data_IF_508330802077
#
_entry.id   IF_508330802077
#
_cell.length_a   1.000
_cell.length_b   1.000
_cell.length_c   1.000
_cell.angle_alpha   90.00
_cell.angle_beta   90.00
_cell.angle_gamma   90.00
#
_symmetry.space_group_name_H-M   'P 1'
#
loop_
_entity.id
_entity.type
_entity.pdbx_description
1 polymer ?
#
# COMPACT_ATOMS: atom_id res chain seq x y z
N UNK A 1 12.33 -36.12 -32.56
CA UNK A 1 12.12 -37.86 -33.06
C UNK A 1 11.45 -38.54 -32.03
N UNK A 2 11.51 -38.58 -30.68
CA UNK A 2 11.39 -39.55 -29.31
C UNK A 2 9.60 -39.34 -29.56
N UNK A 3 9.48 -37.99 -29.27
CA UNK A 3 7.90 -37.11 -29.38
C UNK A 3 6.92 -37.72 -30.52
N UNK A 4 7.82 -37.64 -31.71
CA UNK A 4 6.71 -37.99 -32.69
C UNK A 4 6.19 -39.77 -32.57
N UNK A 5 7.52 -40.81 -32.49
CA UNK A 5 7.15 -41.88 -32.40
C UNK A 5 6.40 -42.30 -31.12
N UNK A 6 6.62 -41.70 -30.06
CA UNK A 6 5.58 -41.69 -29.28
C UNK A 6 3.88 -41.71 -29.78
N UNK A 7 3.83 -40.66 -30.35
CA UNK A 7 2.69 -39.74 -30.63
C UNK A 7 1.96 -40.89 -31.92
N UNK A 8 2.82 -41.57 -32.88
CA UNK A 8 2.31 -42.37 -33.40
C UNK A 8 1.94 -43.66 -33.26
N UNK A 9 2.32 -44.17 -32.17
CA UNK A 9 2.17 -44.86 -31.28
C UNK A 9 0.57 -44.80 -30.55
N UNK A 10 -0.06 -44.00 -30.58
CA UNK A 10 -1.15 -43.66 -29.98
C UNK A 10 -1.03 -42.79 -28.30
N UNK A 11 -0.27 -42.48 -27.89
CA UNK A 11 -0.10 -41.91 -26.39
C UNK A 11 0.04 -40.50 -26.56
N UNK A 12 -0.84 -40.29 -25.10
CA UNK A 12 -0.88 -38.90 -24.98
C UNK A 12 0.49 -38.66 -24.18
N UNK A 13 0.99 -37.52 -24.54
CA UNK A 13 2.49 -37.27 -24.37
C UNK A 13 1.97 -35.32 -23.64
N UNK A 14 2.27 -35.44 -22.36
CA UNK A 14 2.57 -34.45 -21.82
C UNK A 14 4.00 -33.58 -21.82
N UNK A 15 4.59 -32.38 -21.99
CA UNK A 15 5.24 -31.59 -21.99
C UNK A 15 5.78 -30.76 -21.04
N UNK A 16 6.63 -30.71 -19.93
CA UNK A 16 6.41 -29.76 -18.96
C UNK A 16 7.92 -29.03 -19.09
N UNK A 17 7.50 -27.70 -19.01
CA UNK A 17 8.73 -27.02 -19.03
C UNK A 17 8.61 -25.66 -18.20
N UNK A 18 9.35 -25.88 -17.26
CA UNK A 18 9.43 -24.99 -16.02
C UNK A 18 10.57 -23.94 -16.61
N UNK A 19 10.35 -22.99 -16.07
CA UNK A 19 11.61 -21.54 -16.36
C UNK A 19 11.71 -21.03 -17.83
N UNK A 20 10.68 -21.34 -18.53
CA UNK A 20 10.38 -21.17 -20.30
C UNK A 20 11.16 -19.58 -20.22
N UNK A 21 11.25 -18.83 -19.47
CA UNK A 21 11.80 -17.62 -20.08
C UNK A 21 13.35 -17.91 -20.31
N UNK A 22 14.09 -18.86 -19.75
CA UNK A 22 15.50 -18.95 -19.58
C UNK A 22 15.92 -19.56 -20.85
N UNK A 23 14.67 -19.99 -21.77
CA UNK A 23 15.27 -20.29 -23.15
C UNK A 23 15.39 -19.08 -24.10
N UNK A 24 15.18 -18.07 -23.52
CA UNK A 24 15.63 -16.97 -24.13
C UNK A 24 17.10 -16.21 -24.17
N UNK A 25 17.87 -16.74 -22.82
CA UNK A 25 19.10 -15.81 -22.76
C UNK A 25 19.89 -16.02 -23.82
N UNK A 26 20.59 -15.22 -24.30
CA UNK A 26 21.37 -15.53 -25.04
C UNK A 26 22.96 -15.61 -24.42
N UNK A 27 23.09 -16.49 -24.18
CA UNK A 27 24.81 -17.19 -23.83
C UNK A 27 25.82 -17.22 -24.98
N UNK A 28 26.83 -16.26 -24.87
CA UNK A 28 28.09 -16.21 -25.54
C UNK A 28 28.50 -17.86 -25.32
N UNK A 29 27.93 -18.42 -23.97
CA UNK A 29 28.33 -20.00 -23.72
C UNK A 29 27.17 -20.75 -24.57
N UNK A 30 28.23 -22.20 -24.62
CA UNK A 30 28.44 -22.86 -25.61
C UNK A 30 27.52 -23.95 -24.96
N UNK A 31 25.86 -24.41 -25.58
CA UNK A 31 25.86 -24.54 -26.82
C UNK A 31 24.79 -23.49 -27.13
N UNK A 32 24.65 -22.45 -28.04
CA UNK A 32 23.42 -21.28 -28.47
C UNK A 32 22.42 -21.93 -28.96
N UNK A 33 22.04 -22.00 -27.53
CA UNK A 33 20.30 -22.13 -27.21
C UNK A 33 19.82 -21.65 -28.40
N UNK A 34 18.96 -22.52 -29.38
CA UNK A 34 17.51 -22.44 -30.34
C UNK A 34 16.61 -22.37 -29.67
N UNK A 35 16.05 -21.65 -29.25
CA UNK A 35 14.90 -21.18 -29.09
C UNK A 35 13.73 -21.77 -29.81
N UNK A 36 13.98 -21.45 -31.25
CA UNK A 36 13.10 -21.28 -32.04
C UNK A 36 12.24 -22.76 -32.80
N UNK A 37 13.02 -23.53 -32.46
CA UNK A 37 12.66 -25.41 -32.61
C UNK A 37 11.23 -25.45 -31.68
N UNK A 38 11.86 -25.31 -30.17
CA UNK A 38 10.53 -25.42 -29.28
C UNK A 38 9.71 -24.63 -29.56
N UNK A 39 10.07 -23.15 -30.19
CA UNK A 39 8.06 -22.73 -30.69
C UNK A 39 7.92 -23.00 -31.45
N UNK A 40 8.57 -23.35 -32.60
CA UNK A 40 8.02 -23.92 -33.63
C UNK A 40 7.40 -25.80 -33.64
N UNK A 41 7.59 -26.82 -32.22
CA UNK A 41 6.57 -27.14 -31.70
C UNK A 41 5.32 -26.82 -31.12
N UNK A 42 5.65 -25.84 -30.29
CA UNK A 42 4.65 -24.85 -29.42
C UNK A 42 3.60 -25.04 -30.53
N UNK A 43 4.11 -23.76 -31.34
CA UNK A 43 3.24 -23.52 -32.71
C UNK A 43 2.35 -24.61 -33.62
N UNK A 44 3.21 -25.63 -33.89
CA UNK A 44 2.74 -27.14 -34.05
C UNK A 44 1.52 -27.81 -33.58
N UNK A 45 1.49 -27.72 -32.26
CA UNK A 45 0.82 -28.60 -31.35
C UNK A 45 -0.06 -27.54 -31.05
N UNK A 46 -0.41 -26.43 -31.23
CA UNK A 46 -1.48 -25.48 -30.88
C UNK A 46 -2.21 -25.18 -32.13
N UNK A 47 -2.09 -25.50 -33.05
CA UNK A 47 -2.29 -25.69 -34.24
C UNK A 47 -3.31 -26.91 -34.89
N UNK A 48 -3.00 -27.76 -33.97
CA UNK A 48 -3.38 -28.83 -34.52
C UNK A 48 -3.66 -29.71 -32.58
N UNK A 49 -5.25 -29.77 -32.64
CA UNK A 49 -5.27 -29.88 -31.33
C UNK A 49 -5.53 -31.29 -31.02
N UNK A 50 -5.77 -32.80 -32.51
CA UNK A 50 -6.03 -34.08 -32.42
C UNK A 50 -4.74 -34.54 -32.49
N UNK A 51 -3.57 -33.66 -31.97
CA UNK A 51 -2.35 -33.99 -31.53
C UNK A 51 -2.05 -34.71 -30.04
N UNK A 52 -1.76 -35.76 -30.19
CA UNK A 52 -1.51 -36.73 -28.64
C UNK A 52 -0.74 -35.60 -27.83
N UNK A 53 -0.21 -34.86 -28.14
CA UNK A 53 0.73 -33.90 -27.53
C UNK A 53 0.12 -32.69 -26.63
N UNK A 54 0.31 -32.43 -25.18
CA UNK A 54 0.37 -31.35 -24.26
C UNK A 54 0.91 -30.63 -23.50
N UNK A 55 1.14 -29.41 -23.98
CA UNK A 55 2.57 -29.00 -23.69
C UNK A 55 2.17 -27.58 -22.11
N UNK A 56 2.86 -27.73 -21.06
CA UNK A 56 2.15 -26.80 -20.49
C UNK A 56 4.11 -26.35 -20.00
N UNK A 57 3.66 -24.85 -20.34
CA UNK A 57 4.80 -23.82 -19.67
C UNK A 57 4.73 -23.61 -18.88
N UNK A 58 5.77 -23.24 -17.64
CA UNK A 58 5.75 -22.34 -16.86
C UNK A 58 7.00 -20.87 -16.86
N UNK A 59 6.58 -20.06 -16.69
CA UNK A 59 8.05 -18.99 -16.88
C UNK A 59 7.24 -17.55 -15.91
N UNK A 60 8.32 -17.34 -15.01
CA UNK A 60 8.46 -16.36 -14.27
C UNK A 60 9.32 -14.96 -14.85
N UNK A 61 9.22 -13.94 -15.90
CA UNK A 61 9.79 -13.12 -16.13
C UNK A 61 10.50 -12.05 -15.31
N UNK A 62 10.01 -12.34 -14.22
CA UNK A 62 10.25 -11.60 -13.03
C UNK A 62 11.84 -11.90 -11.86
N UNK A 63 12.30 -13.20 -12.55
CA UNK A 63 13.41 -13.60 -11.94
C UNK A 63 14.65 -12.23 -13.21
N UNK A 64 14.99 -12.12 -13.53
CA UNK A 64 15.80 -11.16 -13.91
C UNK A 64 15.40 -10.22 -15.46
N UNK A 65 15.53 -9.11 -15.19
CA UNK A 65 15.14 -7.98 -16.14
C UNK A 65 15.71 -8.07 -17.52
N UNK A 66 16.79 -8.70 -18.03
CA UNK A 66 17.49 -9.43 -19.00
C UNK A 66 16.39 -10.11 -19.98
N UNK A 67 14.97 -10.25 -19.23
CA UNK A 67 14.15 -11.46 -20.33
C UNK A 67 12.85 -10.39 -20.31
N UNK A 68 12.95 -9.31 -19.41
CA UNK A 68 11.74 -8.32 -20.35
C UNK A 68 11.45 -7.89 -21.50
N UNK A 69 12.54 -7.72 -22.43
CA UNK A 69 12.44 -7.13 -24.05
C UNK A 69 12.59 -8.35 -24.63
N UNK A 70 12.25 -9.83 -24.09
CA UNK A 70 12.04 -10.62 -24.77
C UNK A 70 10.50 -11.46 -25.06
N UNK A 71 9.68 -12.01 -26.60
CA UNK A 71 9.10 -11.81 -27.37
C UNK A 71 8.61 -13.66 -27.39
N UNK A 72 7.27 -14.12 -26.57
CA UNK A 72 6.71 -15.23 -27.06
C UNK A 72 6.63 -15.44 -28.83
N UNK A 73 7.63 -15.96 -29.65
CA UNK A 73 7.38 -15.81 -30.97
C UNK A 73 6.04 -16.54 -31.89
N UNK A 74 5.11 -16.87 -30.38
CA UNK A 74 4.27 -17.91 -31.05
C UNK A 74 3.16 -17.19 -30.01
N UNK A 75 2.13 -16.52 -31.24
CA UNK A 75 0.98 -16.30 -30.22
C UNK A 75 -0.10 -17.05 -29.55
N UNK A 76 0.01 -17.59 -28.09
CA UNK A 76 -1.02 -18.43 -27.16
C UNK A 76 -2.10 -17.88 -26.95
N UNK A 77 -3.40 -18.33 -26.96
CA UNK A 77 -4.79 -17.81 -27.26
C UNK A 77 -4.78 -17.58 -25.29
N UNK A 78 -5.30 -16.24 -24.84
CA UNK A 78 -5.77 -16.45 -23.50
C UNK A 78 -6.03 -17.57 -22.62
N UNK A 79 -7.15 -17.89 -23.50
CA UNK A 79 -7.88 -19.27 -22.77
C UNK A 79 -6.83 -20.12 -22.15
N UNK A 80 -6.06 -20.31 -22.84
CA UNK A 80 -4.71 -21.02 -22.97
C UNK A 80 -3.38 -21.02 -21.27
N UNK A 81 -3.93 -19.71 -21.33
CA UNK A 81 -2.92 -18.92 -20.85
C UNK A 81 -3.43 -18.67 -19.23
N UNK A 82 -3.14 -18.99 -18.22
CA UNK A 82 -2.93 -18.65 -16.35
C UNK A 82 -1.96 -17.84 -16.31
N UNK A 83 -2.63 -16.60 -15.56
CA UNK A 83 -1.69 -15.58 -14.90
C UNK A 83 -1.88 -15.84 -13.76
N UNK A 84 -1.20 -14.60 -12.81
CA UNK A 84 -0.96 -15.23 -11.49
C UNK A 84 -1.61 -15.09 -10.33
N UNK A 85 -2.46 -14.14 -10.94
CA UNK A 85 -3.90 -14.63 -9.81
C UNK A 85 -4.84 -15.74 -10.12
N UNK A 86 -4.93 -16.61 -11.24
CA UNK A 86 -5.20 -17.77 -11.44
C UNK A 86 -4.38 -18.98 -10.38
N UNK A 87 -3.11 -18.72 -9.95
CA UNK A 87 -2.49 -19.10 -9.23
C UNK A 87 -2.32 -18.72 -7.63
N UNK A 88 -3.07 -17.77 -7.35
CA UNK A 88 -3.36 -17.24 -6.13
C UNK A 88 -4.42 -18.09 -5.25
N UNK A 89 -4.44 -18.82 -3.63
CA UNK A 89 -5.14 -18.61 -3.27
C UNK A 89 -6.63 -18.00 -3.23
N UNK A 90 -7.59 -18.82 -3.53
CA UNK A 90 -8.92 -18.34 -3.03
C UNK A 90 -9.59 -17.89 -1.22
N UNK A 91 -10.16 -17.53 -1.08
CA UNK A 91 -10.10 -17.49 0.53
C UNK A 91 -10.38 -18.82 1.12
N UNK A 92 -11.00 -19.34 0.41
CA UNK A 92 -11.21 -20.73 1.07
C UNK A 92 -10.31 -21.47 0.83
N UNK A 93 -9.11 -21.19 0.30
CA UNK A 93 -8.40 -22.52 -0.37
C UNK A 93 -6.91 -21.91 0.90
N UNK A 94 -7.15 -20.21 0.88
CA UNK A 94 -6.32 -19.86 2.38
C UNK A 94 -6.93 -20.67 3.66
N UNK A 95 -8.27 -20.49 3.55
CA UNK A 95 -8.47 -21.43 5.44
C UNK A 95 -8.04 -22.42 5.14
N UNK A 96 -8.38 -23.18 3.92
CA UNK A 96 -7.77 -24.84 3.99
C UNK A 96 -6.41 -25.03 4.34
N UNK A 97 -5.45 -24.26 3.74
CA UNK A 97 -4.18 -24.24 3.84
C UNK A 97 -3.77 -23.87 5.20
N UNK A 98 -4.38 -22.98 5.83
CA UNK A 98 -4.35 -22.65 7.63
C UNK A 98 -4.56 -23.70 8.38
N UNK A 99 -5.70 -24.09 8.16
CA UNK A 99 -6.23 -25.00 8.66
C UNK A 99 -4.86 -26.28 8.57
N UNK A 100 -4.46 -26.57 7.66
CA UNK A 100 -3.56 -27.86 7.11
C UNK A 100 -2.20 -27.83 7.94
N UNK A 101 -1.56 -26.24 7.69
CA UNK A 101 -0.10 -26.48 7.73
C UNK A 101 0.06 -25.25 8.66
N UNK A 102 -0.86 -24.38 9.17
CA UNK A 102 -0.62 -23.71 10.75
C UNK A 102 -0.45 -24.12 11.95
N UNK A 103 0.58 -25.06 12.77
CA UNK A 103 0.78 -26.25 13.58
C UNK A 103 -0.47 -25.21 15.12
N UNK A 104 -0.43 -24.14 15.10
CA UNK A 104 -1.09 -23.40 15.53
C UNK A 104 -2.74 -23.47 15.45
N UNK A 105 -3.47 -23.96 14.45
CA UNK A 105 -4.65 -23.53 14.00
C UNK A 105 -5.71 -23.84 15.49
N UNK A 106 -5.29 -24.27 16.75
CA UNK A 106 -6.22 -25.00 17.46
C UNK A 106 -6.46 -23.95 18.16
N UNK A 107 -5.14 -23.02 18.06
CA UNK A 107 -5.17 -22.19 19.12
C UNK A 107 -5.86 -20.95 18.81
N UNK A 108 -6.38 -20.66 17.49
CA UNK A 108 -7.33 -19.74 16.78
C UNK A 108 -8.49 -19.70 17.30
N UNK A 109 -8.88 -20.64 17.75
CA UNK A 109 -10.48 -20.74 18.09
C UNK A 109 -11.49 -20.01 17.02
N UNK A 110 -11.99 -18.94 18.00
CA UNK A 110 -13.09 -18.31 17.28
C UNK A 110 -12.60 -17.24 15.77
N UNK A 111 -11.23 -16.78 16.34
CA UNK A 111 -10.37 -15.86 15.82
C UNK A 111 -9.77 -16.40 14.13
N UNK A 112 -10.12 -17.78 14.01
CA UNK A 112 -9.72 -18.51 12.43
C UNK A 112 -10.03 -17.62 11.67
N UNK A 113 -11.22 -17.21 11.41
CA UNK A 113 -11.73 -16.58 10.45
C UNK A 113 -11.05 -15.00 10.19
N UNK A 114 -11.15 -14.45 11.16
CA UNK A 114 -10.29 -13.31 11.15
C UNK A 114 -8.44 -13.04 10.59
N UNK A 115 -7.99 -14.25 11.18
CA UNK A 115 -6.55 -14.81 11.17
C UNK A 115 -6.62 -15.10 9.61
N UNK A 116 -7.36 -15.46 8.75
CA UNK A 116 -7.30 -15.85 7.34
C UNK A 116 -7.28 -15.10 6.57
N UNK A 117 -8.72 -13.65 6.70
CA UNK A 117 -8.55 -12.52 6.40
C UNK A 117 -7.71 -11.54 6.50
N UNK A 118 -7.18 -11.25 7.44
CA UNK A 118 -5.94 -11.08 7.77
C UNK A 118 -4.41 -11.57 6.70
N UNK A 119 -4.14 -12.66 6.83
CA UNK A 119 -3.16 -12.96 6.24
C UNK A 119 -3.23 -12.92 4.09
N UNK A 120 -4.59 -13.09 4.15
CA UNK A 120 -5.54 -12.86 2.60
C UNK A 120 -4.77 -11.36 2.16
N UNK A 121 -5.60 -10.97 3.28
CA UNK A 121 -5.50 -8.93 2.68
C UNK A 121 -4.03 -8.28 3.07
N UNK A 122 -2.68 -9.42 3.91
CA UNK A 122 -1.69 -8.95 3.64
C UNK A 122 -0.72 -9.57 2.44
N UNK A 123 -1.61 -10.69 2.12
CA UNK A 123 -0.46 -11.30 1.09
C UNK A 123 -1.00 -11.20 -0.77
N UNK A 124 -2.16 -11.09 -0.53
CA UNK A 124 -3.15 -10.94 -1.65
C UNK A 124 -3.82 -12.06 -2.24
N UNK A 125 -3.31 -13.24 -1.24
CA UNK A 125 -3.50 -14.96 -1.33
C UNK A 125 -2.14 -14.78 -2.72
N UNK A 126 -1.13 -14.40 -1.95
CA UNK A 126 -0.03 -15.10 -3.27
C UNK A 126 0.62 -16.44 -2.13
N UNK A 127 0.30 -17.70 -3.07
CA UNK A 127 1.04 -18.68 -2.33
C UNK A 127 2.26 -18.82 -1.93
N UNK A 128 2.86 -18.21 -2.36
CA UNK A 128 5.03 -18.22 -1.93
C UNK A 128 4.67 -17.19 -0.54
N UNK A 129 3.89 -16.20 -0.76
CA UNK A 129 4.01 -15.59 0.47
C UNK A 129 3.25 -16.02 1.60
N UNK A 130 2.15 -16.61 1.42
CA UNK A 130 1.09 -17.13 2.62
C UNK A 130 2.14 -18.36 3.35
N UNK A 131 2.84 -19.29 2.25
CA UNK A 131 3.59 -20.23 2.81
C UNK A 131 4.81 -19.29 3.71
N UNK A 132 5.49 -18.36 2.86
CA UNK A 132 6.45 -17.72 4.00
C UNK A 132 5.80 -17.41 5.95
N UNK A 133 4.80 -16.95 5.87
CA UNK A 133 4.02 -16.01 6.81
C UNK A 133 3.74 -17.56 8.01
N UNK A 134 3.46 -18.47 7.11
CA UNK A 134 2.78 -19.48 7.97
C UNK A 134 4.44 -20.40 8.75
N UNK A 135 4.93 -20.55 7.52
CA UNK A 135 6.71 -21.07 8.07
C UNK A 135 7.03 -20.27 9.26
N UNK A 136 7.26 -18.91 9.17
CA UNK A 136 7.48 -17.76 10.31
C UNK A 136 6.79 -18.31 11.05
N UNK A 137 5.48 -18.11 11.65
CA UNK A 137 4.25 -18.15 12.81
C UNK A 137 4.71 -19.72 13.71
N UNK A 138 5.06 -20.86 12.41
CA UNK A 138 5.55 -22.07 13.01
C UNK A 138 6.61 -21.56 13.72
N UNK A 139 7.73 -21.68 12.90
CA UNK A 139 8.67 -20.80 14.09
C UNK A 139 8.54 -20.46 15.47
N UNK A 140 7.99 -19.25 15.47
CA UNK A 140 7.42 -18.36 16.69
C UNK A 140 6.82 -19.41 17.07
N UNK A 141 6.04 -20.62 17.30
CA UNK A 141 5.18 -21.29 17.77
C UNK A 141 5.95 -22.25 18.56
N UNK A 142 7.20 -22.58 18.14
CA UNK A 142 7.86 -23.63 18.28
C UNK A 142 8.68 -23.04 19.22
N UNK A 143 9.30 -21.89 19.24
CA UNK A 143 9.71 -20.79 19.85
C UNK A 143 9.42 -20.47 21.66
N UNK A 144 7.79 -20.55 21.40
CA UNK A 144 7.30 -20.56 22.66
C UNK A 144 6.99 -21.72 23.37
N UNK A 145 7.53 -22.86 22.46
CA UNK A 145 7.20 -24.02 23.04
C UNK A 145 8.42 -24.40 23.97
N UNK A 146 9.55 -24.38 23.31
CA UNK A 146 10.98 -24.46 23.40
C UNK A 146 11.43 -23.35 25.15
N UNK A 147 10.71 -22.18 24.96
CA UNK A 147 11.00 -21.13 26.37
C UNK A 147 9.88 -21.50 27.39
N UNK A 148 8.97 -22.11 27.84
CA UNK A 148 7.77 -22.77 28.24
C UNK A 148 7.29 -21.23 28.45
N UNK A 149 7.04 -20.59 27.26
CA UNK A 149 6.28 -19.27 28.06
C UNK A 149 4.92 -19.73 27.46
N UNK A 150 3.66 -18.80 28.20
CA UNK A 150 2.45 -18.61 27.92
C UNK A 150 1.89 -19.22 25.99
N UNK A 151 0.97 -19.84 25.59
CA UNK A 151 0.92 -20.00 24.34
C UNK A 151 0.14 -18.64 23.70
N UNK A 152 0.44 -18.16 22.93
CA UNK A 152 -0.50 -16.98 22.54
C UNK A 152 -1.64 -17.84 21.69
N UNK A 153 -2.97 -16.37 22.41
CA UNK A 153 -4.31 -16.88 21.71
C UNK A 153 -4.39 -16.25 20.44
N UNK A 154 -5.23 -17.13 20.10
CA UNK A 154 -6.28 -16.28 18.73
C UNK A 154 -5.97 -15.00 18.25
N UNK A 155 -6.28 -13.90 19.27
CA UNK A 155 -6.36 -12.58 19.10
C UNK A 155 -4.62 -11.96 19.01
N UNK A 156 -4.19 -12.50 19.59
CA UNK A 156 -2.40 -13.00 19.73
C UNK A 156 -1.84 -12.70 18.34
N UNK A 157 -2.12 -14.05 18.13
CA UNK A 157 -1.68 -14.44 16.36
C UNK A 157 -2.48 -12.98 15.33
N UNK A 158 -3.39 -13.15 15.54
CA UNK A 158 -3.95 -11.98 14.62
C UNK A 158 -3.14 -10.59 14.86
N UNK A 159 -2.81 -10.18 16.49
CA UNK A 159 -1.76 -9.02 16.45
C UNK A 159 -1.20 -9.00 15.30
N UNK A 160 -0.30 -10.44 15.70
CA UNK A 160 1.02 -10.52 15.25
C UNK A 160 1.11 -10.45 13.65
N UNK A 161 0.19 -10.74 13.06
CA UNK A 161 -0.09 -10.54 11.61
C UNK A 161 -0.52 -9.47 10.77
N UNK A 162 -1.55 -8.50 12.22
CA UNK A 162 -2.00 -7.33 11.56
C UNK A 162 -0.86 -6.33 12.09
N UNK A 163 0.18 -6.98 12.80
CA UNK A 163 1.18 -5.79 12.97
C UNK A 163 0.72 -5.06 13.84
N UNK A 164 -0.51 -5.26 14.59
CA UNK A 164 -0.65 -4.31 15.85
C UNK A 164 -0.24 -4.74 17.17
N UNK A 165 1.18 -5.80 17.21
CA UNK A 165 0.90 -5.94 18.09
C UNK A 165 2.79 -5.92 19.01
N UNK A 166 3.30 -4.57 18.45
CA UNK A 166 4.83 -4.33 17.86
C UNK A 166 4.47 -3.25 18.95
N UNK A 167 5.64 -3.56 20.04
CA UNK A 167 6.42 -2.13 20.75
C UNK A 167 7.78 -2.08 20.03
N UNK A 168 8.09 -0.45 20.15
CA UNK A 168 9.01 0.28 19.19
C UNK A 168 10.16 -0.51 19.24
N UNK A 169 10.82 -0.64 18.39
CA UNK A 169 12.31 -1.58 18.44
C UNK A 169 12.27 -3.11 17.73
N UNK A 170 11.29 -3.74 18.25
CA UNK A 170 11.31 -5.13 17.64
C UNK A 170 11.21 -5.35 16.37
N UNK A 171 12.26 -6.27 15.72
CA UNK A 171 12.28 -6.22 14.19
C UNK A 171 11.15 -7.03 13.49
N UNK A 172 10.97 -6.93 12.44
CA UNK A 172 9.41 -7.63 12.05
C UNK A 172 10.21 -8.85 11.27
N UNK A 173 9.95 -9.78 11.92
CA UNK A 173 10.84 -10.94 11.52
C UNK A 173 9.65 -11.69 10.14
N UNK A 174 8.63 -11.60 10.54
CA UNK A 174 7.44 -11.91 9.03
C UNK A 174 7.59 -11.23 8.48
N UNK A 175 7.67 -9.40 8.16
CA UNK A 175 7.68 -8.77 7.07
C UNK A 175 9.09 -8.90 6.48
N UNK A 176 10.27 -8.90 7.40
CA UNK A 176 11.61 -9.08 7.08
C UNK A 176 11.63 -10.28 6.12
N UNK A 177 10.93 -11.57 6.60
CA UNK A 177 10.85 -12.77 6.18
C UNK A 177 10.19 -12.53 4.40
N UNK A 178 9.46 -12.36 4.75
CA UNK A 178 8.48 -11.41 2.92
C UNK A 178 9.22 -10.73 2.05
N UNK A 179 10.19 -9.76 2.85
CA UNK A 179 11.03 -8.75 1.53
C UNK A 179 12.19 -10.05 0.96
N UNK A 180 12.47 -10.80 2.41
CA UNK A 180 13.62 -11.68 1.45
C UNK A 180 12.89 -12.78 0.22
N UNK A 181 11.65 -12.69 0.56
CA UNK A 181 10.86 -13.97 -1.03
C UNK A 181 11.41 -13.28 -2.67
N UNK A 182 11.74 -13.99 -3.29
CA UNK A 182 11.80 -13.58 -4.97
C UNK A 182 10.49 -12.58 -5.13
N UNK A 183 9.34 -13.21 -5.05
CA UNK A 183 7.93 -12.04 -5.17
C UNK A 183 8.19 -10.80 -4.64
N UNK A 184 9.11 -10.25 -3.59
CA UNK A 184 9.46 -9.15 -2.88
C UNK A 184 10.52 -8.51 -3.25
N UNK A 185 11.49 -9.30 -3.62
CA UNK A 185 12.66 -8.79 -3.84
C UNK A 185 13.36 -8.38 -4.97
N UNK A 186 12.17 -8.36 -6.46
CA UNK A 186 12.06 -7.98 -7.26
C UNK A 186 12.28 -6.28 -7.90
N UNK A 187 11.58 -5.50 -6.54
CA UNK A 187 11.66 -4.22 -6.45
C UNK A 187 13.02 -3.47 -6.59
N UNK A 188 14.06 -4.40 -5.87
CA UNK A 188 15.69 -3.75 -6.30
C UNK A 188 15.97 -4.20 -7.46
N UNK A 189 15.25 -4.67 -8.37
CA UNK A 189 15.76 -4.94 -9.72
C UNK A 189 15.57 -3.62 -10.52
N UNK A 190 14.83 -2.04 -9.08
CA UNK A 190 14.12 -0.91 -10.37
C UNK A 190 15.35 0.25 -9.44
N UNK A 191 15.81 0.63 -10.47
CA UNK A 191 16.85 2.09 -10.06
C UNK A 191 16.11 3.00 -9.59
N UNK A 192 16.45 4.01 -9.06
CA UNK A 192 16.18 5.25 -8.07
C UNK A 192 15.26 6.13 -9.33
N UNK A 193 15.49 6.20 -10.33
CA UNK A 193 14.41 6.99 -11.75
C UNK A 193 13.72 5.92 -12.28
N UNK A 194 13.70 4.74 -12.00
CA UNK A 194 12.56 3.98 -12.23
C UNK A 194 11.18 4.17 -11.12
N UNK A 195 11.80 4.05 -10.12
CA UNK A 195 11.27 4.17 -8.61
C UNK A 195 10.45 5.35 -8.81
N UNK A 196 11.07 6.47 -8.56
CA UNK A 196 10.57 7.89 -9.24
C UNK A 196 9.17 7.93 -10.03
N UNK A 197 9.35 7.02 -11.33
CA UNK A 197 8.72 6.96 -12.47
C UNK A 197 7.23 6.13 -12.08
N UNK A 198 7.63 4.90 -11.33
CA UNK A 198 6.68 3.81 -11.34
C UNK A 198 5.72 4.94 -9.97
N UNK A 199 6.48 6.21 -8.93
CA UNK A 199 6.38 6.41 -8.01
C UNK A 199 4.42 7.61 -8.57
N UNK A 200 4.94 8.13 -9.48
CA UNK A 200 4.44 9.32 -10.40
C UNK A 200 3.39 8.77 -11.16
N UNK A 201 3.48 7.52 -11.54
CA UNK A 201 2.32 6.64 -12.70
C UNK A 201 1.32 6.09 -11.37
N UNK A 202 1.64 5.55 -10.05
CA UNK A 202 0.80 5.54 -9.53
C UNK A 202 -0.20 6.11 -8.39
N UNK A 203 0.31 7.46 -8.43
CA UNK A 203 -0.47 8.45 -7.90
C UNK A 203 -0.44 9.97 -8.14
N UNK A 204 -0.85 9.78 -10.10
CA UNK A 204 -0.94 10.53 -10.76
C UNK A 204 -1.40 10.02 -12.13
N UNK A 205 -2.66 9.43 -12.04
CA UNK A 205 -3.40 8.77 -13.43
C UNK A 205 -3.75 9.72 -14.57
N UNK A 206 -3.41 11.01 -14.67
CA UNK A 206 -3.36 12.06 -15.44
C UNK A 206 -1.98 11.93 -15.95
N UNK A 207 -0.81 11.28 -15.63
CA UNK A 207 0.64 11.10 -15.88
C UNK A 207 0.90 10.26 -17.26
N UNK A 208 1.41 10.54 -18.41
CA UNK A 208 1.37 9.95 -19.80
C UNK A 208 2.22 8.78 -19.06
N UNK A 209 1.63 7.24 -19.59
CA UNK A 209 2.25 6.36 -18.76
C UNK A 209 3.52 5.95 -20.11
N UNK A 210 4.08 5.90 -19.13
CA UNK A 210 5.75 5.02 -19.09
C UNK A 210 5.65 3.79 -19.63
N UNK A 211 5.23 3.63 -21.14
CA UNK A 211 4.85 1.96 -21.45
C UNK A 211 6.15 0.86 -21.36
N UNK A 212 7.13 1.11 -21.60
CA UNK A 212 8.32 0.51 -21.68
C UNK A 212 8.60 0.50 -20.23
N UNK A 213 8.13 0.96 -18.85
CA UNK A 213 8.58 0.80 -17.35
C UNK A 213 7.27 -0.11 -17.29
N UNK A 214 5.71 0.49 -17.59
CA UNK A 214 5.46 -0.51 -17.05
C UNK A 214 5.17 -1.84 -17.48
N UNK A 215 5.19 -2.20 -18.74
CA UNK A 215 5.79 -3.15 -19.06
C UNK A 215 6.77 -4.02 -18.30
N UNK A 216 7.44 -3.64 -17.99
CA UNK A 216 8.96 -3.40 -17.62
C UNK A 216 8.82 -4.20 -15.39
N UNK A 217 7.72 -3.55 -15.14
CA UNK A 217 7.06 -3.90 -13.97
C UNK A 217 6.15 -5.04 -14.36
N UNK A 218 5.11 -5.43 -14.97
CA UNK A 218 4.18 -6.49 -15.42
C UNK A 218 5.00 -7.70 -15.24
N UNK A 219 5.85 -7.30 -16.25
CA UNK A 219 6.41 -8.60 -16.83
C UNK A 219 7.55 -9.03 -15.69
N UNK A 220 8.06 -8.02 -14.60
CA UNK A 220 8.79 -8.13 -13.34
C UNK A 220 7.53 -8.91 -11.94
N UNK A 221 7.11 -8.93 -12.53
CA UNK A 221 5.40 -9.25 -11.32
C UNK A 221 5.49 -8.28 -10.52
N UNK A 222 5.87 -7.07 -10.51
CA UNK A 222 5.80 -5.91 -9.54
C UNK A 222 4.39 -5.12 -10.09
N UNK A 223 3.93 -5.03 -11.18
CA UNK A 223 2.95 -4.92 -11.57
C UNK A 223 1.82 -5.82 -11.99
N UNK A 224 0.47 -5.59 -12.02
CA UNK A 224 -0.71 -6.48 -12.50
C UNK A 224 -1.32 -5.72 -13.13
N UNK A 225 -1.76 -5.96 -14.30
CA UNK A 225 -2.83 -5.50 -15.23
C UNK A 225 -4.13 -6.00 -15.23
N UNK A 226 -5.00 -5.02 -15.03
CA UNK A 226 -6.77 -5.80 -15.10
C UNK A 226 -6.87 -4.86 -16.51
N UNK A 227 -8.25 -5.22 -16.86
CA UNK A 227 -9.24 -4.53 -17.68
C UNK A 227 -9.39 -2.92 -17.74
N UNK A 228 -9.54 -2.62 -16.27
CA UNK A 228 -9.46 -1.08 -15.98
C UNK A 228 -8.54 -0.42 -15.43
N UNK A 229 -7.50 -0.48 -14.54
CA UNK A 229 -6.69 -0.67 -13.65
C UNK A 229 -5.17 -1.71 -13.37
N UNK A 230 -3.92 -0.69 -13.42
CA UNK A 230 -2.86 -1.00 -13.11
C UNK A 230 -2.56 -1.42 -11.81
N UNK A 231 -2.26 -2.20 -10.97
CA UNK A 231 -1.99 -2.36 -9.44
C UNK A 231 -0.83 -2.81 -9.34
N UNK A 232 -0.33 -2.74 -8.47
CA UNK A 232 1.18 -3.50 -7.86
C UNK A 232 0.58 -5.60 -7.23
N UNK A 233 1.17 -6.16 -7.70
CA UNK A 233 1.07 -7.65 -7.70
C UNK A 233 0.68 -8.34 -6.76
N UNK A 234 0.83 -7.57 -5.21
CA UNK A 234 0.40 -8.02 -3.78
C UNK A 234 0.79 -6.55 -3.41
N UNK A 235 -0.11 -6.66 -1.98
CA UNK A 235 -0.08 -5.49 -1.08
C UNK A 235 1.22 -5.30 -0.25
N UNK A 236 1.90 -6.45 0.18
CA UNK A 236 3.33 -6.42 0.71
C UNK A 236 4.16 -6.04 -0.58
N UNK A 237 4.19 -6.18 -1.98
CA UNK A 237 4.92 -5.29 -2.90
C UNK A 237 4.95 -4.12 -2.74
N UNK A 238 3.16 -3.53 -2.68
CA UNK A 238 2.84 -2.02 -2.34
C UNK A 238 3.40 -1.76 -1.42
N UNK A 239 3.12 -2.20 0.12
CA UNK A 239 4.28 -1.78 1.46
C UNK A 239 5.61 -1.36 1.64
N UNK A 240 6.18 -2.84 0.43
CA UNK A 240 7.66 -2.55 0.17
C UNK A 240 8.00 -1.32 -0.43
N UNK A 241 7.66 -1.10 -1.27
CA UNK A 241 7.69 0.26 -2.40
C UNK A 241 7.96 1.27 -1.45
N UNK A 242 6.70 1.31 -0.88
CA UNK A 242 6.16 2.31 0.59
C UNK A 242 7.04 2.58 1.08
N UNK A 243 8.34 1.46 1.53
CA UNK A 243 9.15 1.30 2.84
C UNK A 243 10.52 2.17 2.07
N UNK A 244 10.42 1.80 1.23
CA UNK A 244 11.84 2.07 0.16
C UNK A 244 11.65 3.48 0.21
N UNK A 245 10.46 4.16 -0.61
CA UNK A 245 10.03 5.44 -0.81
C UNK A 245 10.22 6.57 0.08
N UNK A 246 9.38 6.09 1.38
CA UNK A 246 9.03 7.06 2.65
C UNK A 246 10.07 6.18 3.57
N UNK A 247 10.50 5.53 3.68
CA UNK A 247 11.54 4.63 4.95
C UNK A 247 10.73 4.33 5.58
N UNK A 248 11.38 3.61 6.81
CA UNK A 248 10.59 3.10 7.82
C UNK A 248 9.57 4.08 8.68
N UNK A 249 8.90 4.59 8.41
CA UNK A 249 7.77 5.09 9.39
C UNK A 249 7.97 4.57 10.83
N UNK A 250 8.53 5.27 11.64
CA UNK A 250 8.58 5.28 12.90
C UNK A 250 7.15 5.55 13.53
N UNK A 251 6.19 4.97 13.61
CA UNK A 251 5.18 5.07 14.49
C UNK A 251 5.11 5.86 16.02
N UNK A 252 3.96 6.37 16.58
CA UNK A 252 4.41 6.91 17.96
C UNK A 252 4.09 5.81 18.96
N UNK A 253 4.53 5.54 19.92
CA UNK A 253 4.05 4.92 20.77
C UNK A 253 3.16 5.09 21.36
N UNK A 254 2.71 5.98 22.02
CA UNK A 254 1.07 6.32 22.29
C UNK A 254 0.24 6.78 21.12
N UNK A 255 -0.72 6.01 21.49
CA UNK A 255 -2.08 6.40 20.42
C UNK A 255 -2.73 7.22 20.85
N UNK A 256 -3.29 8.45 20.19
CA UNK A 256 -4.19 9.75 20.32
C UNK A 256 -5.58 9.20 21.40
N UNK A 257 -5.04 10.06 22.44
CA UNK A 257 -6.42 10.12 23.54
C UNK A 257 -8.04 10.09 22.72
N UNK A 258 -7.61 11.45 21.92
CA UNK A 258 -9.15 12.06 21.55
C UNK A 258 -8.30 12.98 19.66
N UNK A 259 -9.44 12.90 19.58
CA UNK A 259 -9.12 13.48 17.38
C UNK A 259 -8.44 14.74 17.86
N UNK A 260 -8.59 15.57 18.62
CA UNK A 260 -7.90 16.59 19.04
C UNK A 260 -6.27 16.55 19.26
N UNK A 261 -6.26 15.58 20.01
CA UNK A 261 -4.63 14.94 20.91
C UNK A 261 -3.75 14.78 18.95
N UNK A 262 -4.77 13.87 18.32
CA UNK A 262 -4.10 13.46 16.99
C UNK A 262 -3.84 14.75 16.25
N UNK A 263 -5.13 15.94 16.07
CA UNK A 263 -4.92 16.68 15.16
C UNK A 263 -3.64 17.41 15.47
N UNK A 264 -3.42 17.98 16.56
CA UNK A 264 -2.23 18.59 17.31
C UNK A 264 -0.78 18.27 17.10
N UNK A 265 -1.04 16.65 17.10
CA UNK A 265 0.12 15.93 16.80
C UNK A 265 0.82 15.73 15.27
N UNK A 266 -0.26 15.63 14.47
CA UNK A 266 -0.45 15.91 12.63
C UNK A 266 0.11 17.19 12.65
N UNK A 267 -0.41 18.52 13.27
CA UNK A 267 0.12 19.69 12.47
C UNK A 267 1.00 20.15 12.67
N UNK A 268 1.81 19.45 14.13
CA UNK A 268 3.41 19.64 14.61
C UNK A 268 4.76 19.05 13.68
N UNK A 269 4.04 17.95 13.44
CA UNK A 269 4.80 16.97 12.27
C UNK A 269 4.54 16.82 10.71
N UNK A 270 3.89 17.49 10.28
CA UNK A 270 3.80 17.97 9.22
C UNK A 270 5.28 18.33 8.64
N UNK A 271 5.40 18.36 7.40
CA UNK A 271 6.69 18.58 6.78
C UNK A 271 6.78 19.55 6.29
N UNK A 272 6.37 20.99 6.91
CA UNK A 272 6.20 22.40 5.91
C UNK A 272 7.26 23.02 4.77
N UNK A 273 8.49 22.02 5.09
CA UNK A 273 9.92 22.09 4.25
C UNK A 273 9.51 21.49 3.04
N UNK A 274 8.80 20.34 3.00
CA UNK A 274 8.06 19.96 1.46
C UNK A 274 6.74 20.42 1.21
N UNK A 275 5.81 20.73 1.78
CA UNK A 275 5.15 21.72 1.34
C UNK A 275 5.33 22.78 0.45
N UNK A 276 6.76 24.04 0.91
CA UNK A 276 7.66 25.03 0.61
C UNK A 276 7.99 24.53 -0.47
N UNK A 277 8.84 23.29 -0.86
CA UNK A 277 9.24 22.61 -2.20
C UNK A 277 8.54 21.93 -3.02
N UNK A 278 7.10 22.10 -2.80
CA UNK A 278 5.96 21.47 -3.28
C UNK A 278 5.90 22.10 -4.90
N UNK A 279 5.78 21.64 -6.10
CA UNK A 279 5.36 22.34 -7.35
C UNK A 279 3.59 22.25 -7.17
N UNK A 280 3.33 21.52 -6.45
CA UNK A 280 1.34 21.15 -6.92
C UNK A 280 1.22 22.79 -6.51
N UNK A 281 1.18 23.53 -7.19
CA UNK A 281 0.65 25.40 -6.92
C UNK A 281 -0.10 25.56 -7.34
N UNK A 282 -1.03 26.28 -7.25
CA UNK A 282 -1.60 27.35 -7.90
C UNK A 282 -1.05 27.77 -8.86
N UNK A 283 -1.13 28.40 -10.17
CA UNK A 283 -0.05 29.15 -11.14
C UNK A 283 -0.27 30.47 -10.69
N UNK A 284 -1.56 30.99 -10.40
CA UNK A 284 -1.94 32.84 -10.14
C UNK A 284 -1.71 32.91 -8.91
N UNK A 285 -1.40 32.23 -7.86
CA UNK A 285 -1.12 32.91 -6.35
C UNK A 285 -0.18 32.14 -5.60
N UNK A 286 0.30 31.19 -6.48
CA UNK A 286 1.46 30.50 -5.57
C UNK A 286 0.84 29.44 -4.08
N UNK A 287 -0.07 29.36 -4.22
CA UNK A 287 -0.89 28.90 -2.97
C UNK A 287 -0.36 27.26 -2.76
N UNK A 288 -0.01 26.50 -2.32
CA UNK A 288 -0.64 25.07 -2.94
C UNK A 288 -1.68 24.47 -2.89
N UNK A 289 -1.63 23.48 -3.57
CA UNK A 289 -3.01 22.84 -3.78
C UNK A 289 -3.11 22.22 -2.44
N UNK A 290 -4.68 21.48 -2.48
CA UNK A 290 -4.82 20.89 -1.22
C UNK A 290 -4.35 19.34 -1.17
N UNK A 291 -3.98 18.57 -2.55
CA UNK A 291 -3.29 17.46 -2.69
C UNK A 291 -2.33 17.60 -1.46
N UNK A 292 -1.08 18.89 -2.19
CA UNK A 292 -0.10 18.96 -1.16
C UNK A 292 -0.29 18.19 0.53
N UNK A 293 -0.95 19.63 0.82
CA UNK A 293 -1.63 19.41 2.26
C UNK A 293 -2.46 17.58 2.48
N UNK A 294 -2.80 17.55 2.02
CA UNK A 294 -3.36 15.95 1.98
C UNK A 294 -2.26 14.91 2.19
N UNK A 295 -1.01 15.01 0.90
CA UNK A 295 0.02 14.07 0.86
C UNK A 295 1.00 14.43 2.10
N UNK A 296 1.25 15.48 2.96
CA UNK A 296 1.71 15.58 3.85
C UNK A 296 1.21 15.37 5.73
N UNK A 297 -0.15 15.49 5.66
CA UNK A 297 -1.13 15.38 6.54
C UNK A 297 -1.47 13.50 6.68
N UNK A 298 -1.43 12.83 5.47
CA UNK A 298 -1.56 11.31 5.21
C UNK A 298 0.16 10.74 6.00
N UNK A 299 1.10 11.42 5.88
CA UNK A 299 2.49 10.52 6.22
C UNK A 299 2.65 11.08 7.49
N UNK A 300 2.09 12.56 8.31
CA UNK A 300 2.09 12.87 9.40
C UNK A 300 1.12 12.06 10.07
N UNK A 301 0.12 11.66 10.14
CA UNK A 301 -1.15 10.85 10.78
C UNK A 301 -0.23 9.44 11.13
N UNK A 302 0.28 8.93 9.86
CA UNK A 302 1.05 7.55 10.04
C UNK A 302 2.41 7.45 11.38
N UNK A 303 2.80 8.83 11.44
CA UNK A 303 4.13 9.26 12.58
C UNK A 303 3.27 9.57 13.80
N UNK A 304 2.26 10.56 13.78
CA UNK A 304 1.46 10.60 15.24
C UNK A 304 0.90 9.09 16.03
N UNK A 305 0.32 8.61 15.32
CA UNK A 305 -0.65 7.15 15.42
C UNK A 305 -0.09 5.75 15.68
N UNK A 306 -0.27 5.33 16.53
CA UNK A 306 0.25 3.93 16.83
C UNK A 306 0.10 2.99 15.60
N UNK A 307 0.58 1.66 15.69
CA UNK A 307 0.19 0.48 14.83
C UNK A 307 -1.01 0.10 14.86
N UNK A 308 -2.03 0.17 15.61
CA UNK A 308 -3.45 -0.19 16.16
C UNK A 308 -4.29 1.12 15.55
N UNK A 309 -3.34 2.11 14.63
CA UNK A 309 -4.48 2.98 13.83
C UNK A 309 -4.04 2.64 12.54
N UNK A 310 -5.40 2.82 12.00
CA UNK A 310 -5.38 2.52 10.24
C UNK A 310 -5.97 4.53 10.04
N UNK A 311 -5.10 4.73 8.83
CA UNK A 311 -5.79 6.05 8.48
C UNK A 311 -6.12 5.60 6.61
N UNK A 312 -7.31 5.80 6.64
CA UNK A 312 -7.43 5.83 5.00
C UNK A 312 -7.78 7.23 4.26
N UNK A 313 -7.64 6.81 2.90
CA UNK A 313 -7.96 7.90 2.29
C UNK A 313 -8.99 7.68 1.34
N UNK A 314 -9.70 8.77 0.91
CA UNK A 314 -10.21 9.09 -0.24
C UNK A 314 -11.71 7.66 0.26
N UNK A 315 -12.39 8.14 1.50
CA UNK A 315 -13.67 7.20 2.17
C UNK A 315 -14.69 7.59 1.46
N UNK A 316 -15.47 6.52 0.48
CA UNK A 316 -16.77 6.59 0.59
C UNK A 316 -17.58 5.97 -0.25
N UNK A 317 -16.94 5.30 -1.12
CA UNK A 317 -17.75 3.87 -2.17
C UNK A 317 -17.60 2.86 -1.17
N UNK A 318 -17.44 2.52 -0.63
CA UNK A 318 -17.21 1.20 0.46
C UNK A 318 -18.60 1.10 1.41
N UNK A 319 -19.26 2.41 1.57
CA UNK A 319 -20.16 3.00 2.73
C UNK A 319 -21.12 3.53 2.01
N UNK A 320 -21.39 3.54 0.31
CA UNK A 320 -22.60 4.43 -0.41
C UNK A 320 -22.32 5.96 -0.10
N UNK A 321 -21.64 6.17 0.38
CA UNK A 321 -21.54 7.81 0.19
C UNK A 321 -21.43 8.22 -1.00
N UNK A 322 -22.19 9.61 -1.60
CA UNK A 322 -21.73 9.71 -3.54
C UNK A 322 -20.30 10.59 -3.14
N UNK A 323 -20.16 11.34 -2.20
CA UNK A 323 -18.48 11.88 -2.11
C UNK A 323 -17.96 11.21 -1.36
N UNK A 324 -16.75 11.59 -1.08
CA UNK A 324 -15.57 11.19 -0.54
C UNK A 324 -14.66 11.99 0.51
N UNK A 325 -14.58 11.34 1.66
CA UNK A 325 -14.18 11.95 2.60
C UNK A 325 -12.61 11.78 2.69
N UNK A 326 -11.58 13.32 2.62
CA UNK A 326 -10.43 13.50 2.76
C UNK A 326 -9.66 11.71 3.65
N UNK A 327 -9.82 12.15 4.52
CA UNK A 327 -9.41 10.64 5.33
C UNK A 327 -10.17 10.12 6.56
N UNK A 328 -10.30 8.67 6.58
CA UNK A 328 -10.63 8.55 8.16
C UNK A 328 -9.52 8.03 8.75
N UNK A 329 -10.07 7.60 10.34
CA UNK A 329 -8.66 7.39 11.29
C UNK A 329 -9.20 6.47 12.06
N UNK A 330 -8.92 5.12 11.78
CA UNK A 330 -9.87 3.97 13.09
C UNK A 330 -9.11 3.44 14.00
N UNK A 331 -9.39 3.18 14.97
CA UNK A 331 -8.33 2.34 16.18
C UNK A 331 -9.12 2.57 17.92
N UNK A 332 -9.33 0.95 17.65
CA UNK A 332 -10.16 0.25 18.64
C UNK A 332 -11.62 0.61 18.91
N UNK A 333 -12.37 1.91 19.52
CA UNK A 333 -13.76 2.35 19.33
C UNK A 333 -13.67 3.23 18.95
N UNK A 334 -12.75 3.98 18.28
CA UNK A 334 -12.75 5.59 18.19
C UNK A 334 -13.13 5.01 16.00
N UNK A 335 -13.52 5.96 15.48
CA UNK A 335 -13.47 6.21 14.10
C UNK A 335 -13.77 7.72 14.21
N UNK A 336 -12.58 8.16 13.07
CA UNK A 336 -12.78 9.46 13.13
C UNK A 336 -12.94 9.92 11.46
N UNK A 337 -13.44 10.85 11.06
CA UNK A 337 -13.63 11.73 9.71
C UNK A 337 -12.72 13.11 10.10
N UNK A 338 -11.70 13.00 8.84
CA UNK A 338 -10.87 14.45 8.55
C UNK A 338 -11.26 14.75 7.13
N UNK A 339 -11.57 16.17 7.33
CA UNK A 339 -11.40 16.66 5.75
C UNK A 339 -10.77 17.93 5.79
N UNK A 340 -9.72 18.05 4.62
CA UNK A 340 -8.89 19.42 4.49
C UNK A 340 -9.55 20.47 3.47
N UNK A 341 -9.55 21.93 3.14
CA UNK A 341 -9.81 22.85 3.13
C UNK A 341 -8.57 23.65 2.71
N UNK A 342 -9.05 24.67 2.00
CA UNK A 342 -8.03 25.57 1.32
C UNK A 342 -8.72 27.10 1.35
N UNK A 343 -7.72 28.04 1.78
CA UNK A 343 -8.58 29.05 1.71
C UNK A 343 -9.63 29.75 2.23
N UNK A 344 -10.58 28.57 2.98
CA UNK A 344 -12.19 28.65 3.44
C UNK A 344 -12.92 28.71 2.60
N UNK A 345 -12.73 28.11 1.16
CA UNK A 345 -13.79 27.93 0.04
C UNK A 345 -14.56 26.83 0.32
N UNK A 346 -15.58 27.15 0.06
CA UNK A 346 -16.59 26.17 0.35
C UNK A 346 -16.76 25.80 1.31
N UNK A 347 -16.53 26.42 2.92
CA UNK A 347 -16.59 26.01 4.17
C UNK A 347 -18.29 25.14 4.34
N UNK A 348 -19.02 26.31 4.17
CA UNK A 348 -20.41 25.63 4.32
C UNK A 348 -20.97 24.32 4.05
N UNK A 349 -20.55 23.96 2.73
CA UNK A 349 -20.46 23.17 1.57
C UNK A 349 -20.02 21.74 2.83
N UNK A 350 -18.86 21.57 3.04
CA UNK A 350 -17.89 20.65 4.11
C UNK A 350 -18.75 20.66 5.21
N UNK A 351 -19.00 21.80 5.99
CA UNK A 351 -20.21 21.55 7.07
C UNK A 351 -21.50 20.79 6.59
N UNK A 352 -21.87 21.10 5.72
CA UNK A 352 -23.24 20.30 5.32
C UNK A 352 -22.96 18.86 5.57
N UNK A 353 -21.66 18.66 4.78
CA UNK A 353 -21.63 17.31 4.24
C UNK A 353 -21.84 16.23 5.65
N UNK A 354 -20.93 16.91 6.77
CA UNK A 354 -21.42 16.08 8.39
C UNK A 354 -22.48 16.15 9.09
N UNK A 355 -23.32 17.30 8.74
CA UNK A 355 -24.42 17.55 9.21
C UNK A 355 -25.57 16.38 9.11
N UNK A 356 -26.17 16.29 10.22
CA UNK A 356 -27.74 15.11 10.02
C UNK A 356 -27.83 15.26 8.72
N UNK A 357 -27.81 13.96 8.09
CA UNK A 357 -28.75 13.81 6.42
C UNK A 357 -27.69 14.32 5.43
N UNK A 358 -26.41 14.83 5.88
CA UNK A 358 -25.97 15.08 4.87
C UNK A 358 -24.54 13.69 4.71
N UNK A 359 -24.16 14.01 3.45
CA UNK A 359 -23.59 12.62 2.61
C UNK A 359 -22.63 11.97 3.53
N UNK A 360 -21.73 12.57 4.75
CA UNK A 360 -20.98 12.02 5.79
C UNK A 360 -21.65 10.86 6.66
N UNK A 361 -22.97 11.28 6.42
CA UNK A 361 -23.56 10.43 8.32
C UNK A 361 -23.52 9.22 7.97
N UNK A 362 -23.74 8.25 6.36
CA UNK A 362 -23.67 6.96 6.75
C UNK A 362 -22.78 6.39 7.02
N UNK A 363 -21.42 7.33 7.26
CA UNK A 363 -19.87 6.88 7.65
C UNK A 363 -20.21 6.30 9.50
N UNK A 364 -21.16 6.91 10.21
CA UNK A 364 -21.51 6.75 11.48
C UNK A 364 -19.96 6.61 12.32
N UNK A 365 -19.53 7.80 12.07
CA UNK A 365 -18.57 8.56 12.62
C UNK A 365 -18.08 8.83 13.48
N UNK A 366 -17.39 8.10 14.56
CA UNK A 366 -17.11 8.47 16.44
C UNK A 366 -16.95 10.06 16.86
N UNK A 367 -16.64 11.00 15.87
CA UNK A 367 -15.71 12.37 15.94
C UNK A 367 -15.65 12.60 14.43
N UNK A 368 -15.31 13.87 14.14
CA UNK A 368 -14.58 14.64 12.84
C UNK A 368 -14.22 16.15 13.12
N UNK A 369 -13.54 16.47 12.13
CA UNK A 369 -12.71 17.78 12.06
C UNK A 369 -12.60 17.74 10.75
N UNK A 370 -12.76 19.79 10.61
CA UNK A 370 -12.52 20.05 9.42
C UNK A 370 -10.74 20.57 9.62
N UNK A 371 -9.98 21.01 8.44
CA UNK A 371 -8.38 21.71 8.80
C UNK A 371 -8.83 22.71 7.20
N UNK A 372 -8.81 23.64 7.81
CA UNK A 372 -8.10 24.36 6.79
C UNK A 372 -7.21 25.57 6.81
N UNK A 373 -6.14 25.11 5.42
CA UNK A 373 -4.98 25.76 5.09
C UNK A 373 -5.19 27.05 5.00
N UNK A 374 -5.07 28.34 5.23
CA UNK A 374 -4.84 29.56 4.76
C UNK A 374 -3.78 30.71 4.85
N UNK A 375 -3.10 30.96 3.44
CA UNK A 375 -2.16 31.91 3.55
C UNK A 375 -2.39 33.19 3.90
N UNK A 376 -1.59 33.68 4.69
CA UNK A 376 -1.81 34.87 5.22
C UNK A 376 -0.80 35.79 5.42
N UNK A 377 -0.94 36.91 4.72
CA UNK A 377 0.08 38.01 4.43
C UNK A 377 0.51 39.03 5.88
N UNK A 378 -0.46 39.55 6.40
CA UNK A 378 -0.22 39.83 7.88
C UNK A 378 -1.54 39.64 8.80
N UNK A 379 -1.56 39.25 9.96
CA UNK A 379 -3.07 38.71 10.91
C UNK A 379 -3.38 40.27 11.48
N UNK A 380 -4.27 40.60 10.62
CA UNK A 380 -4.66 41.84 11.21
C UNK A 380 -6.05 41.45 11.90
N UNK A 381 -6.58 42.81 12.29
CA UNK A 381 -7.81 42.23 12.95
C UNK A 381 -8.81 41.82 12.39
N UNK A 382 -8.82 42.10 10.95
CA UNK A 382 -10.29 41.86 9.77
C UNK A 382 -10.17 40.38 9.39
N UNK A 383 -8.99 39.89 9.29
CA UNK A 383 -8.40 38.18 9.31
C UNK A 383 -8.95 37.63 10.52
N UNK A 384 -8.38 38.29 12.04
CA UNK A 384 -8.72 37.58 12.97
C UNK A 384 -10.42 37.45 13.20
N UNK A 385 -11.02 38.52 12.71
CA UNK A 385 -12.33 38.57 12.99
C UNK A 385 -13.36 37.34 11.98
N UNK A 386 -12.88 37.61 10.85
CA UNK A 386 -13.53 35.88 9.96
C UNK A 386 -12.65 35.01 9.95
N UNK A 387 -11.96 34.59 10.92
CA UNK A 387 -11.53 33.23 10.81
C UNK A 387 -12.19 33.35 12.40
N UNK A 388 -12.50 34.11 13.38
CA UNK A 388 -13.29 34.12 14.68
C UNK A 388 -15.30 33.15 14.00
N UNK A 389 -15.50 34.01 13.45
CA UNK A 389 -16.98 34.05 12.61
C UNK A 389 -16.61 32.65 12.02
N UNK A 390 -16.16 31.98 10.91
CA UNK A 390 -15.73 30.95 10.72
C UNK A 390 -15.54 29.50 11.70
N UNK A 391 -14.78 29.98 12.47
CA UNK A 391 -14.93 29.06 13.24
C UNK A 391 -16.12 28.81 14.44
N UNK A 392 -17.16 29.87 14.53
CA UNK A 392 -18.40 29.87 15.43
C UNK A 392 -19.55 28.86 14.47
N UNK A 393 -19.66 29.34 13.48
CA UNK A 393 -19.86 28.17 12.01
C UNK A 393 -19.84 26.81 12.68
N UNK A 394 -18.30 25.96 13.07
CA UNK A 394 -18.08 24.71 13.09
C UNK A 394 -17.15 24.60 14.36
N UNK A 395 -17.08 24.22 15.74
CA UNK A 395 -16.56 24.46 16.25
C UNK A 395 -15.40 22.91 16.47
N UNK A 396 -15.54 22.27 15.26
CA UNK A 396 -14.78 21.71 14.86
C UNK A 396 -14.14 21.47 13.83
N UNK A 397 -13.87 23.06 13.39
CA UNK A 397 -13.13 23.81 12.82
C UNK A 397 -11.61 24.26 13.09
N UNK A 398 -10.53 23.48 12.41
CA UNK A 398 -8.96 23.94 12.66
C UNK A 398 -8.42 25.05 11.59
N UNK A 399 -8.32 25.98 12.08
CA UNK A 399 -7.55 27.03 10.66
C UNK A 399 -6.52 27.34 11.04
N UNK A 400 -5.40 26.81 10.23
CA UNK A 400 -3.94 26.54 9.91
C UNK A 400 -3.42 27.79 9.27
N UNK A 401 -3.30 28.59 9.55
CA UNK A 401 -2.56 29.91 9.02
C UNK A 401 -0.96 30.00 8.64
N UNK A 402 -0.62 30.30 7.41
CA UNK A 402 0.80 30.03 7.65
C UNK A 402 1.02 31.28 6.75
N UNK A 403 2.51 31.97 6.44
CA UNK A 403 3.12 33.32 6.01
C UNK A 403 3.61 32.76 4.41
N UNK A 404 3.72 33.53 3.47
CA UNK A 404 4.24 32.82 2.28
C UNK A 404 5.44 32.23 2.44
N UNK A 405 6.63 32.54 2.99
CA UNK A 405 7.52 31.45 3.54
C UNK A 405 7.40 30.66 4.11
N UNK A 406 6.04 30.30 4.42
CA UNK A 406 5.81 28.88 5.96
C UNK A 406 7.22 28.71 6.77
N UNK A 407 7.35 30.13 7.82
CA UNK A 407 8.00 30.43 8.45
C UNK A 407 6.97 30.19 10.01
N UNK A 408 6.08 30.93 9.98
CA UNK A 408 5.15 30.90 10.94
C UNK A 408 4.50 30.84 10.17
N UNK A 409 3.50 29.37 11.40
CA UNK A 409 2.52 29.12 11.97
C UNK A 409 1.35 29.26 12.64
N UNK A 410 0.41 29.32 12.78
CA UNK A 410 -0.58 29.61 14.08
C UNK A 410 -1.70 28.77 13.13
N UNK A 411 -2.05 28.58 14.42
CA UNK A 411 -3.46 27.07 14.82
C UNK A 411 -4.25 27.79 15.70
N UNK A 412 -5.43 28.09 15.35
CA UNK A 412 -6.41 28.41 15.44
C UNK A 412 -7.81 27.07 15.44
N UNK A 413 -8.24 27.03 16.82
CA UNK A 413 -9.86 26.58 16.81
C UNK A 413 -10.37 26.88 18.14
N UNK A 414 -11.64 26.39 18.07
CA UNK A 414 -12.86 27.34 19.28
C UNK A 414 -12.45 27.44 21.07
N UNK A 415 -11.47 26.38 21.10
CA UNK A 415 -11.02 26.06 22.43
C UNK A 415 -9.32 26.28 22.59
N UNK A 416 -8.59 26.52 21.66
CA UNK A 416 -6.88 26.41 21.94
C UNK A 416 -6.50 27.55 20.66
N UNK A 417 -5.87 28.38 20.85
CA UNK A 417 -4.85 29.13 20.00
C UNK A 417 -3.09 28.51 20.38
N UNK A 418 -2.65 27.98 19.39
CA UNK A 418 -0.98 28.10 19.95
C UNK A 418 -0.84 28.19 18.64
N UNK A 419 0.70 28.82 18.64
CA UNK A 419 1.76 29.25 16.80
C UNK A 419 3.03 28.51 17.54
N UNK A 420 3.47 28.19 16.51
CA UNK A 420 5.06 27.71 16.23
C UNK A 420 5.85 27.92 15.45
N UNK A 421 7.02 28.36 15.75
CA UNK A 421 7.83 29.21 14.78
C UNK A 421 8.68 27.86 13.99
N UNK A 422 9.58 28.21 13.02
CA UNK A 422 10.42 27.63 12.34
C UNK A 422 11.60 27.64 12.25
N UNK A 423 11.76 28.36 13.26
CA UNK A 423 13.51 28.79 13.40
C UNK A 423 14.13 27.90 13.45
N UNK A 424 15.58 27.63 13.18
CA UNK A 424 16.13 26.39 12.93
C UNK A 424 16.59 25.74 14.27
N UNK A 425 16.37 26.42 15.34
CA UNK A 425 17.24 26.13 16.86
C UNK A 425 16.13 24.58 17.59
N UNK A 426 14.86 24.90 16.87
CA UNK A 426 13.72 24.57 17.52
C UNK A 426 13.93 22.52 17.61
N UNK A 427 15.09 21.80 16.74
CA UNK A 427 15.23 20.44 16.26
C UNK A 427 15.44 19.68 17.46
N UNK A 428 16.34 20.77 18.28
CA UNK A 428 17.08 19.79 19.39
C UNK A 428 15.92 19.72 20.72
N UNK A 429 14.45 20.32 20.81
CA UNK A 429 14.02 19.99 21.85
C UNK A 429 13.04 19.53 22.04
N UNK A 430 12.71 18.48 20.61
CA UNK A 430 12.05 17.56 20.07
C UNK A 430 12.18 16.06 20.41
N UNK A 431 13.63 16.06 20.98
CA UNK A 431 14.11 14.30 21.43
C UNK A 431 13.95 14.44 22.72
N UNK A 432 13.45 15.56 23.46
CA UNK A 432 13.28 15.45 24.71
C UNK A 432 11.92 15.58 25.76
N UNK A 433 11.02 15.36 24.53
CA UNK A 433 9.47 15.84 25.54
C UNK A 433 8.29 14.83 24.93
N UNK A 434 8.59 13.56 23.89
CA UNK A 434 8.36 12.31 23.59
C UNK A 434 9.37 11.01 23.58
N UNK A 435 10.33 10.79 23.86
CA UNK A 435 11.01 9.29 23.91
C UNK A 435 10.49 8.79 22.43
N UNK A 436 10.76 8.70 21.46
CA UNK A 436 10.48 8.06 19.85
C UNK A 436 11.00 6.04 20.45
#
# INVERSE_FOLDING_TARGET
MWVYTLERLGYIIYFMVDEAQMLYSSGEAYPRRKSGEFWRLVKNVSNNMKRGIRILTLAAFGSGLQYADLWTPVEIPEKLTLNIRDMNFYTDEVYEYVMKWFVGFELLGEDAVQFCAILQLLTGGHVGLCVTVIYELNKKLESYQRSSTELPSGQKWVGMLSMEDKKNGEEDTIFEALLSTCAVCVLHTLNSGELDTLERIMFNPDTPLDKPLIKKCIRGGILDENDEYITFSSPVLWRYFAKIRFGTIKRALYSPTTLHDLVVRVLQTINYDSIRQTLGRSYTTDIPLERAWQMEFYKASFLCSTNTWVTSADVGGLFRSKEFLDFTMHGGKSFWGIELLREGKNLQEHIDRFACGGHYSVLKLSDYCLMDFRRIGLLDNATKTKIAEDMERCVKLYVVCYDTALTHIEVFNTHHRFGFSLLKEDLNFFAKTFPC
#
